data_IF_331252549255
#
_entry.id   IF_331252549255
#
_cell.length_a   1.000
_cell.length_b   1.000
_cell.length_c   1.000
_cell.angle_alpha   90.00
_cell.angle_beta   90.00
_cell.angle_gamma   90.00
#
_symmetry.space_group_name_H-M   'P 1'
#
loop_
_entity.id
_entity.type
_entity.pdbx_description
1 polymer ?
#
# COMPACT_ATOMS: atom_id res chain seq x y z
N UNK A 1 34.87 49.88 27.31
CA UNK A 1 35.30 51.01 26.57
C UNK A 1 35.90 50.27 25.27
N UNK A 2 35.86 50.23 24.20
CA UNK A 2 37.00 50.46 23.12
C UNK A 2 37.00 48.67 22.67
N UNK A 3 35.87 47.90 21.39
CA UNK A 3 35.60 49.46 20.67
C UNK A 3 35.96 49.43 19.62
N UNK A 4 36.15 47.94 18.50
CA UNK A 4 36.89 48.15 17.10
C UNK A 4 35.62 47.96 16.39
N UNK A 5 35.16 48.53 15.29
CA UNK A 5 34.23 48.24 14.34
C UNK A 5 34.96 48.19 13.29
N UNK A 6 34.99 47.15 12.29
CA UNK A 6 35.33 46.94 11.06
C UNK A 6 34.36 47.48 9.88
N UNK A 7 34.77 48.44 9.15
CA UNK A 7 33.93 48.83 8.11
C UNK A 7 34.67 48.16 6.51
N UNK A 8 33.43 47.56 6.29
CA UNK A 8 33.75 46.95 4.48
C UNK A 8 32.40 47.44 4.03
N UNK A 9 32.56 47.81 2.83
CA UNK A 9 31.82 48.58 1.73
C UNK A 9 31.42 47.64 0.82
N UNK A 10 31.82 46.27 0.44
CA UNK A 10 30.73 45.55 -0.07
C UNK A 10 31.21 43.77 0.53
N UNK A 11 30.98 44.04 1.41
CA UNK A 11 31.49 42.20 2.37
C UNK A 11 31.24 41.86 3.10
N UNK A 12 29.66 42.57 3.82
CA UNK A 12 29.26 41.28 5.01
C UNK A 12 27.85 40.72 4.19
N UNK A 13 26.80 40.96 3.66
CA UNK A 13 25.72 40.53 3.44
C UNK A 13 25.84 39.36 2.26
N UNK A 14 26.65 38.71 2.11
CA UNK A 14 26.53 37.13 1.11
C UNK A 14 27.01 36.39 2.17
N UNK A 15 27.69 35.89 3.29
CA UNK A 15 27.83 35.19 4.54
C UNK A 15 26.58 34.55 5.37
N UNK A 16 25.80 35.68 5.26
CA UNK A 16 24.40 35.28 6.23
C UNK A 16 23.22 34.56 5.76
N UNK A 17 23.16 35.28 4.20
CA UNK A 17 22.27 34.58 3.33
C UNK A 17 22.21 33.65 2.59
N UNK A 18 23.98 32.83 2.51
CA UNK A 18 24.48 31.26 2.41
C UNK A 18 24.34 30.46 3.24
N UNK A 19 24.59 30.57 4.62
CA UNK A 19 23.78 30.07 5.52
C UNK A 19 22.43 30.48 6.11
N UNK A 20 21.88 31.22 5.70
CA UNK A 20 20.04 30.88 5.87
C UNK A 20 19.87 29.88 4.86
N UNK A 21 19.90 30.47 3.34
CA UNK A 21 20.02 29.29 2.55
C UNK A 21 20.38 27.48 2.67
N UNK A 22 21.72 27.40 2.80
CA UNK A 22 21.96 25.97 3.49
C UNK A 22 21.29 25.66 4.61
N UNK A 23 20.88 26.01 5.63
CA UNK A 23 20.02 26.00 6.69
C UNK A 23 18.63 25.54 5.80
N UNK A 24 18.04 26.58 5.62
CA UNK A 24 16.88 26.24 4.90
C UNK A 24 16.89 24.70 3.79
N UNK A 25 17.25 24.53 2.94
CA UNK A 25 17.69 23.54 2.33
C UNK A 25 18.45 21.88 3.14
N UNK A 26 18.99 22.43 4.37
CA UNK A 26 19.05 21.32 5.31
C UNK A 26 17.91 21.21 6.09
N UNK A 27 16.60 22.12 5.81
CA UNK A 27 15.63 22.24 6.78
C UNK A 27 14.49 21.41 6.01
N UNK A 28 14.78 21.54 4.52
CA UNK A 28 13.64 21.12 3.79
C UNK A 28 14.04 19.52 3.49
N UNK A 29 15.62 19.26 3.34
CA UNK A 29 15.67 17.75 2.97
C UNK A 29 15.49 16.97 4.72
N UNK A 30 15.81 17.52 5.77
CA UNK A 30 15.27 16.64 6.94
C UNK A 30 14.07 16.52 6.95
N UNK A 31 12.94 17.33 6.66
CA UNK A 31 11.87 17.32 6.64
C UNK A 31 11.26 16.19 5.42
N UNK A 32 12.25 16.32 4.41
CA UNK A 32 11.41 14.91 3.14
C UNK A 32 12.16 13.52 3.58
N UNK A 33 12.90 13.56 4.57
CA UNK A 33 13.67 12.65 4.91
C UNK A 33 12.62 12.02 6.77
N UNK A 34 12.05 12.93 7.47
CA UNK A 34 11.02 12.19 8.20
C UNK A 34 9.81 11.77 8.10
N UNK A 35 8.74 12.32 7.07
CA UNK A 35 7.86 11.88 6.84
C UNK A 35 8.04 11.59 5.35
N UNK A 36 7.28 10.50 4.85
CA UNK A 36 7.22 9.87 3.70
C UNK A 36 5.68 10.41 3.64
N UNK A 37 5.50 11.85 2.61
CA UNK A 37 4.13 12.41 2.55
C UNK A 37 3.26 11.48 2.41
N UNK A 38 2.16 11.17 3.34
CA UNK A 38 0.86 10.37 3.17
C UNK A 38 0.22 11.05 2.17
N UNK A 39 -0.14 10.51 0.87
CA UNK A 39 -0.79 11.17 0.02
C UNK A 39 -2.29 11.03 0.48
N UNK A 40 -2.70 12.30 0.73
CA UNK A 40 -4.20 12.48 0.88
C UNK A 40 -4.98 12.08 -0.37
N UNK A 41 -4.75 11.46 -1.35
CA UNK A 41 -5.61 11.06 -2.58
C UNK A 41 -5.95 10.04 -2.60
N UNK A 42 -7.34 10.18 -2.70
CA UNK A 42 -8.48 9.86 -2.45
C UNK A 42 -9.01 8.93 -3.59
N UNK A 43 -8.22 9.11 -4.34
CA UNK A 43 -8.32 8.61 -6.22
C UNK A 43 -6.30 8.21 -6.47
N UNK A 44 -6.67 7.41 -7.39
CA UNK A 44 -5.24 6.44 -7.89
C UNK A 44 -5.84 6.23 -9.49
N UNK A 45 -5.37 6.78 -10.24
CA UNK A 45 -5.43 5.93 -11.85
C UNK A 45 -7.14 6.63 -12.32
N UNK A 46 -7.51 7.96 -11.60
CA UNK A 46 -8.86 8.24 -11.88
C UNK A 46 -9.83 7.23 -11.26
N UNK A 47 -9.84 6.34 -10.62
CA UNK A 47 -10.65 5.68 -9.84
C UNK A 47 -9.98 6.04 -7.94
N UNK A 48 -11.57 5.67 -7.78
CA UNK A 48 -11.53 6.11 -5.48
C UNK A 48 -10.48 5.04 -4.70
N UNK A 49 -9.53 5.32 -3.83
CA UNK A 49 -8.97 3.89 -3.51
C UNK A 49 -9.94 3.37 -2.91
N UNK A 50 -10.98 3.78 -2.08
CA UNK A 50 -12.32 2.82 -1.87
C UNK A 50 -12.95 1.92 -2.99
N UNK A 51 -12.94 2.04 -4.28
CA UNK A 51 -12.92 1.01 -5.27
C UNK A 51 -11.58 0.27 -5.76
N UNK A 52 -10.62 0.77 -5.22
CA UNK A 52 -9.51 -0.12 -5.32
C UNK A 52 -8.83 -0.99 -4.36
N UNK A 53 -9.61 -0.86 -3.06
CA UNK A 53 -9.53 -1.74 -1.93
C UNK A 53 -10.54 -3.02 -2.30
N UNK A 54 -12.16 -2.41 -2.77
CA UNK A 54 -13.05 -3.48 -2.97
C UNK A 54 -12.48 -4.51 -4.00
N UNK A 55 -11.36 -4.36 -5.14
CA UNK A 55 -10.54 -5.12 -6.28
C UNK A 55 -9.42 -5.74 -5.57
N UNK A 56 -8.69 -4.96 -4.37
CA UNK A 56 -8.25 -5.87 -3.83
C UNK A 56 -8.57 -7.11 -3.68
N UNK A 57 -9.80 -6.95 -2.53
CA UNK A 57 -10.85 -7.73 -2.15
C UNK A 57 -11.17 -9.15 -2.68
N UNK A 58 -11.57 -8.48 -4.04
CA UNK A 58 -11.92 -9.45 -4.85
C UNK A 58 -10.85 -10.06 -5.80
N UNK A 59 -9.77 -9.72 -5.83
CA UNK A 59 -8.30 -10.80 -5.97
C UNK A 59 -8.38 -11.53 -5.34
N UNK A 60 -7.71 -11.11 -3.91
CA UNK A 60 -7.61 -12.30 -2.46
C UNK A 60 -8.57 -13.21 -2.26
N UNK A 61 -10.07 -12.55 -2.68
CA UNK A 61 -11.11 -13.47 -2.77
C UNK A 61 -11.46 -14.83 -3.67
N UNK A 62 -10.35 -14.71 -5.20
CA UNK A 62 -10.47 -14.91 -6.10
C UNK A 62 -9.75 -16.42 -6.48
N UNK A 63 -8.93 -17.06 -5.08
CA UNK A 63 -7.82 -18.15 -5.22
C UNK A 63 -8.49 -19.13 -4.40
N UNK A 64 -9.17 -20.42 -4.74
CA UNK A 64 -9.27 -21.54 -4.51
C UNK A 64 -7.85 -22.42 -3.80
N UNK A 65 -8.66 -22.86 -1.79
CA UNK A 65 -7.38 -23.93 -1.20
C UNK A 65 -6.25 -22.84 -0.92
N UNK A 66 -5.28 -23.69 -0.69
CA UNK A 66 -4.37 -23.36 0.16
C UNK A 66 -2.77 -22.70 -0.91
N UNK A 67 -2.86 -23.89 -1.92
CA UNK A 67 -1.59 -23.55 -2.72
C UNK A 67 -2.18 -22.16 -3.83
N UNK A 68 -0.78 -21.76 -4.32
CA UNK A 68 -1.03 -20.53 -5.00
C UNK A 68 -2.15 -19.28 -4.47
N UNK A 69 -1.99 -19.46 -3.41
CA UNK A 69 -2.93 -18.08 -2.56
C UNK A 69 -1.97 -17.06 -2.32
N UNK A 70 -1.93 -16.13 -3.30
CA UNK A 70 -0.57 -14.93 -2.36
C UNK A 70 -1.08 -14.53 -0.62
N UNK A 71 -2.09 -14.67 -0.21
CA UNK A 71 -2.41 -14.49 1.48
C UNK A 71 -1.49 -15.36 2.09
N UNK A 72 -1.11 -16.61 1.37
CA UNK A 72 -0.35 -17.39 2.43
C UNK A 72 0.83 -17.76 1.51
N UNK A 73 1.52 -16.65 0.80
CA UNK A 73 2.46 -17.09 0.01
C UNK A 73 3.73 -16.78 0.97
N UNK A 74 4.39 -18.05 0.82
CA UNK A 74 5.67 -17.94 1.67
C UNK A 74 7.01 -17.20 1.41
N UNK A 75 7.58 -16.62 0.13
CA UNK A 75 8.17 -15.87 -0.40
C UNK A 75 7.97 -14.70 -1.72
N UNK A 76 6.48 -14.54 -2.08
CA UNK A 76 6.50 -13.39 -3.03
C UNK A 76 5.83 -14.08 -4.37
N UNK A 77 6.22 -15.17 -4.93
CA UNK A 77 5.81 -16.01 -5.95
C UNK A 77 4.42 -15.37 -6.36
N UNK A 78 3.61 -16.22 -5.58
CA UNK A 78 1.96 -16.28 -5.80
C UNK A 78 1.78 -14.76 -6.31
N UNK A 79 2.06 -13.70 -4.90
CA UNK A 79 2.06 -12.45 -5.50
C UNK A 79 2.23 -12.07 -6.43
N UNK A 80 3.35 -12.12 -7.40
CA UNK A 80 3.84 -11.97 -8.36
C UNK A 80 3.01 -12.68 -9.37
N UNK A 81 3.27 -13.86 -9.93
CA UNK A 81 2.41 -14.37 -10.15
C UNK A 81 0.75 -14.00 -10.64
N UNK A 82 0.09 -13.95 -9.80
CA UNK A 82 -1.19 -13.25 -10.04
C UNK A 82 -1.26 -12.26 -9.94
N UNK A 83 -1.12 -11.12 -9.59
CA UNK A 83 -1.89 -10.00 -10.06
C UNK A 83 -2.82 -9.88 -11.45
N UNK A 84 -3.50 -8.78 -10.72
CA UNK A 84 -4.58 -9.08 -12.18
C UNK A 84 -4.28 -7.99 -12.79
N UNK A 85 -4.77 -8.84 -14.42
CA UNK A 85 -3.79 -8.46 -15.27
C UNK A 85 -4.38 -7.00 -15.88
N UNK A 86 -3.05 -6.32 -16.36
CA UNK A 86 -3.68 -5.31 -16.90
C UNK A 86 -4.18 -3.85 -15.55
N UNK A 87 -3.91 -3.77 -14.87
CA UNK A 87 -4.36 -2.93 -13.89
C UNK A 87 -2.72 -2.25 -13.31
N UNK A 88 -2.75 -0.74 -13.64
CA UNK A 88 -1.82 0.27 -13.31
C UNK A 88 -1.71 0.13 -11.43
N UNK A 89 -2.19 -0.83 -11.18
CA UNK A 89 -1.85 -1.19 -9.27
C UNK A 89 -1.57 -2.13 -9.44
N UNK A 90 -0.45 -2.65 -8.16
CA UNK A 90 0.23 -3.77 -7.86
C UNK A 90 -0.22 -4.03 -6.46
N UNK A 91 -0.77 -4.87 -6.06
CA UNK A 91 -1.24 -5.57 -4.97
C UNK A 91 -0.45 -6.31 -4.23
N UNK A 92 0.35 -5.83 -2.59
CA UNK A 92 0.86 -6.93 -2.19
C UNK A 92 -0.28 -6.85 -0.52
N UNK A 93 0.12 -8.52 -0.31
CA UNK A 93 -1.09 -9.24 0.62
C UNK A 93 -0.03 -8.79 2.01
N UNK A 94 -1.03 -8.77 3.06
CA UNK A 94 -0.31 -9.86 4.24
C UNK A 94 -0.19 -10.71 4.37
N UNK A 95 0.72 -11.07 5.73
CA UNK A 95 0.93 -12.56 5.81
C UNK A 95 -0.50 -13.16 6.75
N UNK A 96 -1.40 -13.84 6.11
CA UNK A 96 -2.53 -14.57 6.74
C UNK A 96 -2.30 -15.07 8.17
N UNK A 97 -3.00 -14.76 9.23
CA UNK A 97 -2.31 -15.22 10.88
C UNK A 97 -1.07 -15.56 10.80
N UNK A 98 -0.06 -15.01 10.20
CA UNK A 98 1.03 -15.54 10.05
C UNK A 98 2.08 -14.41 10.17
N UNK A 99 3.74 -14.30 10.35
CA UNK A 99 4.50 -13.85 9.61
C UNK A 99 5.19 -14.46 8.38
N UNK A 100 5.59 -13.40 7.64
CA UNK A 100 6.25 -13.81 6.18
C UNK A 100 7.50 -12.91 5.80
N UNK A 101 8.25 -13.47 5.03
CA UNK A 101 9.08 -12.98 4.00
C UNK A 101 9.36 -12.99 2.53
N UNK A 102 8.92 -11.71 1.86
CA UNK A 102 8.69 -12.14 0.53
C UNK A 102 9.52 -11.40 -0.26
N UNK A 103 10.27 -11.69 -1.38
CA UNK A 103 10.62 -10.69 -2.45
C UNK A 103 9.57 -10.38 -4.13
N UNK A 104 9.53 -9.38 -4.03
CA UNK A 104 8.73 -9.08 -5.44
C UNK A 104 9.91 -8.09 -6.10
N UNK A 105 9.17 -7.90 -7.34
CA UNK A 105 9.67 -7.07 -8.46
C UNK A 105 8.56 -6.29 -8.79
N UNK A 106 8.62 -4.86 -8.62
CA UNK A 106 7.47 -4.44 -9.19
C UNK A 106 7.92 -2.53 -10.28
N UNK A 107 7.47 -2.80 -11.33
CA UNK A 107 7.75 -1.75 -12.54
C UNK A 107 7.46 -0.30 -11.70
N UNK A 108 8.09 0.66 -11.85
CA UNK A 108 8.21 1.95 -11.33
C UNK A 108 6.94 2.95 -11.99
N UNK A 109 5.91 2.58 -12.52
CA UNK A 109 4.85 3.14 -13.26
C UNK A 109 3.71 2.41 -12.54
N UNK A 110 3.91 1.47 -12.02
CA UNK A 110 3.00 0.87 -11.26
C UNK A 110 2.43 1.99 -9.57
N UNK A 111 1.37 1.81 -9.43
CA UNK A 111 0.75 1.99 -7.72
C UNK A 111 0.97 0.69 -7.32
N UNK A 112 1.50 1.09 -5.60
CA UNK A 112 1.26 -0.18 -5.11
C UNK A 112 -0.06 0.32 -3.83
N UNK A 113 -0.62 -0.96 -4.00
CA UNK A 113 -1.78 -0.69 -2.75
C UNK A 113 -1.80 -2.02 -1.82
N UNK A 114 -1.65 -1.82 -0.22
CA UNK A 114 -1.83 -2.96 0.29
C UNK A 114 -2.29 -2.48 1.57
N UNK A 115 -2.95 -3.31 2.26
CA UNK A 115 -3.22 -3.36 3.66
C UNK A 115 -2.52 -3.37 4.74
N UNK A 116 -2.43 -2.47 5.98
CA UNK A 116 -1.77 -2.61 6.82
C UNK A 116 -2.59 -3.90 8.15
N UNK A 117 -3.67 -3.55 8.12
CA UNK A 117 -4.62 -3.96 8.98
C UNK A 117 -6.00 -4.04 8.08
N UNK A 118 -6.97 -5.44 7.72
CA UNK A 118 -8.44 -4.67 6.99
C UNK A 118 -9.29 -6.30 6.97
N UNK A 119 -10.28 -5.75 6.78
CA UNK A 119 -11.34 -6.92 6.88
C UNK A 119 -12.60 -6.50 6.12
N UNK A 120 -13.36 -7.86 5.67
CA UNK A 120 -14.45 -7.96 4.47
C UNK A 120 -15.80 -8.48 5.31
N UNK A 121 -17.16 -8.14 4.90
CA UNK A 121 -17.94 -8.86 5.55
C UNK A 121 -18.85 -8.90 4.90
N UNK A 122 -19.36 -9.97 4.35
CA UNK A 122 -20.51 -9.91 2.89
C UNK A 122 -21.82 -10.68 3.62
N UNK A 123 -22.92 -10.69 2.86
CA UNK A 123 -24.28 -10.92 3.11
C UNK A 123 -24.30 -12.75 3.02
N UNK A 124 -23.08 -13.44 2.92
CA UNK A 124 -22.77 -14.78 2.49
C UNK A 124 -22.38 -14.77 4.46
N UNK A 125 -21.48 -14.22 4.45
CA UNK A 125 -21.11 -14.25 6.30
C UNK A 125 -22.05 -14.08 7.12
N UNK A 126 -22.61 -13.00 7.07
CA UNK A 126 -23.65 -12.43 8.14
C UNK A 126 -25.15 -12.81 7.77
N UNK A 127 -25.90 -14.23 7.15
CA UNK A 127 -26.90 -14.31 6.81
C UNK A 127 -28.11 -13.71 7.24
N UNK A 128 -28.01 -13.23 8.50
CA UNK A 128 -28.93 -12.23 9.47
C UNK A 128 -29.09 -10.52 8.94
N UNK A 129 -28.07 -10.07 7.95
CA UNK A 129 -27.61 -9.08 7.86
C UNK A 129 -28.86 -8.86 5.97
N UNK A 130 -29.81 -7.59 6.51
CA UNK A 130 -30.86 -7.27 5.75
C UNK A 130 -30.19 -5.62 4.62
N UNK A 131 -29.42 -5.21 5.26
CA UNK A 131 -28.54 -4.13 4.67
C UNK A 131 -27.10 -3.64 4.95
N UNK A 132 -26.45 -2.22 4.19
CA UNK A 132 -25.56 -2.74 4.03
C UNK A 132 -24.99 -1.92 5.73
N UNK A 133 -25.40 -1.51 6.34
CA UNK A 133 -25.49 -1.02 7.62
C UNK A 133 -25.02 -2.00 8.52
N UNK A 134 -25.78 -2.64 8.46
CA UNK A 134 -25.35 -4.05 9.39
C UNK A 134 -24.34 -4.87 8.91
N UNK A 135 -23.83 -5.08 7.92
CA UNK A 135 -22.59 -5.04 7.47
C UNK A 135 -21.67 -4.15 8.43
N UNK A 136 -21.36 -3.28 8.00
CA UNK A 136 -20.78 -1.85 8.09
C UNK A 136 -20.85 -1.92 9.72
N UNK A 137 -21.79 -2.16 10.59
CA UNK A 137 -21.66 -2.22 12.14
C UNK A 137 -21.03 -3.91 12.34
N UNK A 138 -21.16 -4.78 12.02
CA UNK A 138 -20.34 -5.76 12.24
C UNK A 138 -18.88 -5.47 11.95
N UNK A 139 -18.54 -5.28 11.31
CA UNK A 139 -17.30 -4.64 10.31
C UNK A 139 -16.44 -3.71 11.46
N UNK A 140 -16.99 -2.76 11.59
CA UNK A 140 -16.39 -1.54 12.88
C UNK A 140 -15.37 -1.91 13.78
N UNK A 141 -16.84 -3.07 14.24
CA UNK A 141 -16.07 -3.42 16.04
C UNK A 141 -15.29 -4.34 15.76
N UNK A 142 -14.83 -5.26 14.75
CA UNK A 142 -13.75 -5.59 14.27
C UNK A 142 -12.51 -5.12 14.37
N UNK A 143 -12.55 -3.96 13.11
CA UNK A 143 -11.77 -3.28 12.97
C UNK A 143 -10.98 -2.13 13.89
N UNK A 144 -12.33 -1.66 14.29
CA UNK A 144 -11.89 -1.21 16.20
C UNK A 144 -10.98 -1.40 17.03
N UNK A 145 -10.96 -3.33 17.07
CA UNK A 145 -10.55 -3.56 18.03
C UNK A 145 -8.87 -3.72 17.85
N UNK A 146 -8.16 -3.16 16.80
CA UNK A 146 -6.67 -3.29 16.52
C UNK A 146 -5.86 -2.86 17.79
N UNK A 147 -4.93 -4.01 17.74
CA UNK A 147 -4.06 -3.82 18.97
C UNK A 147 -2.58 -3.04 18.50
N UNK A 148 -2.79 -3.02 17.05
CA UNK A 148 -1.29 -2.38 16.41
C UNK A 148 -1.36 -2.48 15.02
N UNK A 149 -0.88 -1.04 14.45
CA UNK A 149 -0.93 -1.30 13.30
C UNK A 149 0.17 -0.22 13.28
N UNK A 150 1.03 -0.57 11.45
CA UNK A 150 2.23 0.03 11.48
C UNK A 150 3.09 -0.56 9.94
N UNK A 151 3.24 0.32 9.39
CA UNK A 151 3.97 -0.23 8.34
C UNK A 151 5.73 1.10 8.14
N UNK A 152 6.80 0.06 7.12
CA UNK A 152 8.03 1.16 7.53
C UNK A 152 8.35 0.80 6.06
N UNK A 153 8.90 1.31 5.33
CA UNK A 153 9.71 1.96 4.06
C UNK A 153 10.98 2.19 4.36
N UNK A 154 12.01 1.42 4.13
CA UNK A 154 13.74 1.48 4.65
C UNK A 154 13.93 1.88 5.68
N UNK A 155 13.17 1.52 6.94
CA UNK A 155 13.04 1.68 8.11
C UNK A 155 12.65 3.06 8.95
N UNK A 156 12.05 3.61 7.50
CA UNK A 156 11.14 5.07 8.24
C UNK A 156 9.40 4.64 8.03
N UNK A 157 8.95 5.32 9.16
CA UNK A 157 7.15 4.83 8.95
C UNK A 157 6.74 5.59 8.07
N UNK A 158 5.82 5.17 7.34
CA UNK A 158 4.99 5.17 6.72
C UNK A 158 3.24 5.15 7.04
N UNK A 159 2.67 6.36 7.09
CA UNK A 159 1.53 6.44 7.63
C UNK A 159 0.60 5.93 6.65
N UNK A 160 -0.32 5.24 7.04
CA UNK A 160 -1.88 4.45 6.32
C UNK A 160 -3.52 5.63 6.75
N UNK A 161 -4.42 5.02 5.52
CA UNK A 161 -5.58 5.70 6.01
C UNK A 161 -6.85 4.65 6.25
N UNK A 162 -7.63 5.33 6.91
CA UNK A 162 -8.77 4.21 7.20
C UNK A 162 -9.50 3.92 6.33
N UNK A 163 -9.68 3.05 4.95
CA UNK A 163 -10.94 3.23 4.09
C UNK A 163 -11.46 1.96 4.04
N UNK A 164 -12.94 2.53 3.90
CA UNK A 164 -14.26 1.97 3.74
C UNK A 164 -14.82 1.73 2.37
N UNK A 165 -14.54 0.87 2.24
CA UNK A 165 -15.73 0.21 0.77
C UNK A 165 -17.00 -0.04 1.08
N UNK A 166 -17.79 0.73 0.64
CA UNK A 166 -19.44 1.20 0.32
C UNK A 166 -19.71 -0.53 -0.55
N UNK A 167 -20.67 -0.83 -0.55
CA UNK A 167 -21.13 -2.35 -1.08
C UNK A 167 -20.48 -2.32 -2.29
N UNK A 168 -19.85 -3.89 -2.49
CA UNK A 168 -19.28 -4.14 -3.67
C UNK A 168 -19.59 -5.45 -4.07
N UNK A 169 -19.97 -5.67 -5.74
CA UNK A 169 -20.10 -7.41 -5.46
C UNK A 169 -18.65 -8.03 -5.39
N UNK A 170 -19.07 -9.37 -5.12
CA UNK A 170 -17.84 -10.67 -4.98
C UNK A 170 -18.04 -11.77 -5.49
N UNK A 171 -16.69 -12.59 -5.91
CA UNK A 171 -17.21 -13.92 -6.32
C UNK A 171 -16.26 -14.43 -4.84
N UNK A 172 -16.86 -15.23 -4.18
CA UNK A 172 -15.81 -15.81 -3.64
C UNK A 172 -15.38 -17.71 -4.11
N UNK A 173 -14.21 -17.42 -4.21
CA UNK A 173 -13.89 -19.18 -5.03
C UNK A 173 -14.25 -20.02 -3.86
N UNK A 174 -14.48 -21.19 -4.45
CA UNK A 174 -14.53 -22.51 -4.18
C UNK A 174 -13.47 -22.59 -2.99
N UNK A 175 -13.52 -23.37 -1.82
CA UNK A 175 -12.84 -23.36 -0.65
C UNK A 175 -11.32 -22.33 -0.50
N UNK A 176 -12.16 -21.21 -0.43
CA UNK A 176 -11.51 -20.09 -0.13
C UNK A 176 -10.55 -20.02 1.33
N UNK A 177 -9.47 -19.65 1.51
CA UNK A 177 -8.76 -19.50 3.18
C UNK A 177 -9.69 -18.95 3.90
N UNK A 178 -10.19 -17.47 3.48
CA UNK A 178 -11.07 -16.25 4.30
C UNK A 178 -12.54 -17.17 4.68
N UNK A 179 -13.23 -17.86 3.67
CA UNK A 179 -14.54 -18.37 3.39
C UNK A 179 -14.60 -19.65 3.65
N UNK A 180 -14.32 -20.53 5.16
CA UNK A 180 -14.10 -21.74 4.84
C UNK A 180 -15.28 -22.56 4.32
N UNK A 181 -16.90 -22.08 4.57
CA UNK A 181 -17.79 -22.78 4.28
C UNK A 181 -19.04 -22.18 2.80
N UNK A 182 -18.30 -21.22 2.35
CA UNK A 182 -19.22 -20.48 1.58
C UNK A 182 -18.30 -20.08 0.61
N UNK A 183 -19.49 -20.24 -1.00
CA UNK A 183 -18.82 -19.77 -2.00
C UNK A 183 -19.87 -19.08 -3.16
N UNK A 184 -19.29 -18.34 -4.05
CA UNK A 184 -19.91 -18.10 -4.76
C UNK A 184 -20.43 -16.54 -5.15
N UNK A 185 -21.38 -15.63 -5.95
CA UNK A 185 -21.58 -14.39 -5.78
C UNK A 185 -22.33 -13.71 -4.43
N UNK A 186 -21.64 -12.98 -4.11
CA UNK A 186 -22.50 -12.06 -2.98
C UNK A 186 -22.15 -10.82 -2.96
N UNK A 187 -22.55 -10.08 -2.43
CA UNK A 187 -22.24 -8.44 -1.79
C UNK A 187 -21.53 -8.43 -0.54
N UNK A 188 -20.48 -7.41 -0.55
CA UNK A 188 -19.46 -7.18 0.33
C UNK A 188 -19.83 -6.01 1.19
N UNK A 189 -18.62 -5.47 2.13
CA UNK A 189 -18.33 -4.33 2.56
C UNK A 189 -16.87 -4.54 3.70
N UNK A 190 -16.33 -3.95 3.13
CA UNK A 190 -14.87 -3.46 3.67
C UNK A 190 -14.05 -2.33 4.05
N UNK A 191 -13.24 -2.96 5.08
CA UNK A 191 -12.97 -1.54 6.38
C UNK A 191 -11.43 -1.98 6.48
N UNK A 192 -10.45 -1.27 6.92
CA UNK A 192 -9.43 -1.64 6.93
C UNK A 192 -8.15 -0.41 7.25
N UNK A 193 -7.33 -0.13 7.64
CA UNK A 193 -6.00 0.11 7.06
C UNK A 193 -5.21 -0.09 5.90
N UNK A 194 -5.28 1.09 5.18
CA UNK A 194 -4.04 0.85 3.77
C UNK A 194 -3.25 1.85 3.57
N UNK A 195 -2.34 1.41 2.99
CA UNK A 195 -1.11 2.01 2.27
C UNK A 195 -1.40 2.12 0.28
N UNK A 196 -1.57 3.64 -0.03
CA UNK A 196 -1.12 3.62 -1.52
C UNK A 196 0.29 4.03 -1.79
N UNK A 197 0.90 3.98 -2.51
CA UNK A 197 1.85 4.14 -3.10
C UNK A 197 1.88 5.07 -4.52
N UNK A 198 1.86 6.03 -4.83
CA UNK A 198 1.91 6.86 -6.08
C UNK A 198 3.20 6.07 -6.96
N UNK A 199 3.02 5.92 -7.97
CA UNK A 199 3.79 5.75 -9.36
C UNK A 199 5.39 6.61 -8.99
N UNK A 200 6.12 5.53 -8.88
CA UNK A 200 7.52 6.80 -9.01
C UNK A 200 8.19 7.09 -7.66
N UNK A 201 6.99 7.34 -6.66
CA UNK A 201 7.27 7.58 -4.92
C UNK A 201 8.04 7.08 -4.39
N UNK A 202 8.85 5.73 -4.98
CA UNK A 202 9.57 4.69 -4.37
C UNK A 202 11.00 4.60 -5.52
N UNK A 203 11.94 4.95 -5.12
CA UNK A 203 13.05 4.99 -6.35
C UNK A 203 13.38 3.92 -6.67
N UNK A 204 13.76 3.74 -8.05
CA UNK A 204 14.67 2.96 -8.68
C UNK A 204 15.51 1.86 -7.74
N UNK A 205 15.44 0.42 -7.57
CA UNK A 205 16.15 -0.25 -6.48
C UNK A 205 15.91 -0.74 -5.47
N UNK A 206 16.49 -1.58 -4.60
CA UNK A 206 15.99 -2.55 -3.75
C UNK A 206 15.54 -1.74 -2.29
N UNK A 207 14.58 -2.04 -1.89
CA UNK A 207 14.15 -1.29 -0.59
C UNK A 207 13.22 -2.40 -0.34
N UNK A 208 13.12 -2.10 1.86
CA UNK A 208 12.34 -2.90 2.53
C UNK A 208 11.23 -2.27 2.69
N UNK A 209 10.29 -2.73 3.11
CA UNK A 209 8.85 -2.64 2.85
C UNK A 209 8.44 -4.10 3.95
N UNK A 210 8.29 -3.01 5.64
CA UNK A 210 7.55 -4.08 6.85
C UNK A 210 6.20 -3.56 6.93
N UNK A 211 5.24 -4.46 7.28
CA UNK A 211 4.13 -4.25 7.46
C UNK A 211 3.62 -4.97 8.73
N UNK A 212 2.98 -4.57 9.62
CA UNK A 212 2.21 -5.49 10.87
C UNK A 212 0.85 -4.71 11.14
N UNK A 213 -0.16 -5.92 11.16
CA UNK A 213 -1.02 -5.37 12.02
C UNK A 213 -1.73 -6.32 12.87
N UNK A 214 -2.34 -6.21 13.81
CA UNK A 214 -2.42 -6.76 15.23
C UNK A 214 -3.91 -6.60 15.45
N UNK A 215 -5.05 -7.66 15.96
CA UNK A 215 -5.92 -7.29 16.38
C UNK A 215 -6.36 -8.95 17.59
N UNK A 216 -7.06 -8.88 18.42
CA UNK A 216 -7.12 -10.27 19.50
C UNK A 216 -7.38 -11.65 18.34
N UNK A 217 -6.52 -12.41 18.29
CA UNK A 217 -6.83 -13.28 17.89
C UNK A 217 -6.45 -13.34 16.17
N UNK A 218 -6.17 -12.57 15.69
CA UNK A 218 -5.15 -12.03 14.44
C UNK A 218 -4.00 -11.18 14.41
N UNK A 219 -3.19 -12.15 14.13
CA UNK A 219 -1.82 -11.19 13.73
C UNK A 219 -1.23 -11.55 12.19
N UNK A 220 -0.85 -10.16 11.48
CA UNK A 220 -0.18 -10.20 10.17
C UNK A 220 0.68 -9.50 10.37
N UNK A 221 1.95 -9.73 9.72
CA UNK A 221 3.11 -9.30 9.49
C UNK A 221 4.13 -9.61 8.72
N UNK A 222 4.25 -9.15 7.83
CA UNK A 222 5.49 -9.07 6.39
C UNK A 222 6.52 -8.29 6.50
N UNK A 223 7.82 -8.69 5.60
CA UNK A 223 8.42 -8.42 5.22
C UNK A 223 8.72 -8.45 3.72
N UNK A 224 8.50 -7.26 3.01
CA UNK A 224 8.88 -7.28 1.74
C UNK A 224 10.53 -6.55 1.49
N UNK A 225 11.06 -7.61 0.45
CA UNK A 225 11.94 -7.21 -0.23
C UNK A 225 11.78 -6.50 -1.59
N UNK A 226 11.56 -5.44 -1.98
CA UNK A 226 11.00 -4.78 -3.32
C UNK A 226 11.67 -4.60 -4.13
N UNK A 227 11.98 -5.19 -5.05
CA UNK A 227 12.81 -4.71 -6.76
C UNK A 227 11.86 -3.45 -7.21
N UNK A 228 12.09 -2.50 -7.30
CA UNK A 228 11.73 -1.39 -8.14
C UNK A 228 12.39 -1.75 -9.45
N UNK A 229 11.71 -1.88 -10.61
CA UNK A 229 12.67 -1.76 -11.51
C UNK A 229 12.16 -0.34 -12.63
N UNK A 230 13.08 -0.05 -13.51
CA UNK A 230 12.65 0.89 -14.57
C UNK A 230 11.80 0.46 -15.45
N UNK A 231 10.30 1.64 -15.88
CA UNK A 231 9.64 1.47 -16.50
C UNK A 231 10.25 0.63 -17.72
N UNK A 232 9.04 -0.67 -18.21
CA UNK A 232 9.54 -1.52 -19.25
C UNK A 232 9.53 -0.35 -20.76
N UNK A 233 10.18 0.09 -21.34
CA UNK A 233 10.38 1.07 -22.67
C UNK A 233 9.85 0.05 -23.20
N UNK A 234 8.34 0.31 -23.57
CA UNK A 234 7.78 -0.21 -24.94
C UNK A 234 8.64 -0.46 -26.11
N UNK A 235 9.75 -1.78 -26.12
CA UNK A 235 9.97 -1.87 -27.40
C UNK A 235 8.71 -2.15 -28.76
N UNK A 236 8.33 -1.64 -29.25
CA UNK A 236 7.40 -1.34 -30.22
C UNK A 236 8.90 -1.24 -31.13
N UNK A 237 9.10 -2.40 -31.83
CA UNK A 237 10.00 -2.88 -32.72
C UNK A 237 9.16 -2.61 -34.01
N UNK A 238 9.01 -1.49 -34.26
CA UNK A 238 8.83 -1.39 -35.83
C UNK A 238 9.94 -1.57 -37.05
N UNK A 239 9.53 -2.96 -37.60
CA UNK A 239 10.11 -3.62 -38.39
C UNK A 239 9.89 -2.79 -39.50
N UNK A 240 11.10 -1.62 -40.31
CA UNK A 240 11.01 -1.11 -41.63
C UNK A 240 10.77 -2.50 -42.26
N UNK A 241 9.81 -2.92 -42.86
CA UNK A 241 9.92 -3.44 -44.54
C UNK A 241 10.63 -2.40 -45.56
N UNK A 242 11.91 -2.43 -45.59
CA UNK A 242 11.95 -2.00 -46.64
C UNK A 242 12.66 -3.55 -47.93
N UNK A 243 12.15 -4.03 -48.84
CA UNK A 243 12.29 -4.01 -49.91
C UNK A 243 11.35 -3.87 -50.83
#
# INVERSE_FOLDING_TARGET
MLGFKVKSKYGVVIIALVSAVAVLIGLNIWLYYNSIPVTNNTKAFNVTLSDWTARWWKWAFSFSGYYNNPLLDPNGTSVMKFQPPHQPVFFLSGAYNSVGNRTVTIPADNGILFPVLNGEISFLDLPNATSQADLKKALDSDIGAATYIGAELDGKEIQFQRIQAPLFDINYAKDNILSTNKSGPTKAVSDGYWIYLEPNSIPVGQHILHIKGEQPFYRSEVTYKVNIQAESNGTTMLTEHKK
#
